data_IF_181032891856
#
_entry.id   IF_181032891856
#
_cell.length_a   1.000
_cell.length_b   1.000
_cell.length_c   1.000
_cell.angle_alpha   90.00
_cell.angle_beta   90.00
_cell.angle_gamma   90.00
#
_symmetry.space_group_name_H-M   'P 1'
#
loop_
_entity.id
_entity.type
_entity.pdbx_description
1 polymer ?
#
# COMPACT_ATOMS: atom_id res chain seq x y z
N UNK A 1 -17.69 -28.28 56.99
CA UNK A 1 -19.24 -28.09 57.72
C UNK A 1 -19.80 -26.95 57.59
N UNK A 2 -21.03 -27.36 57.65
CA UNK A 2 -22.03 -25.71 57.11
C UNK A 2 -22.30 -25.71 55.92
N UNK A 3 -23.07 -26.18 54.86
CA UNK A 3 -24.32 -26.34 55.13
C UNK A 3 -25.32 -24.70 54.42
N UNK A 4 -25.34 -25.32 53.09
CA UNK A 4 -26.62 -24.45 52.50
C UNK A 4 -27.25 -23.03 52.96
N UNK A 5 -27.44 -22.34 51.97
CA UNK A 5 -28.70 -21.94 51.68
C UNK A 5 -29.12 -21.01 49.98
N UNK A 6 -29.68 -22.05 49.14
CA UNK A 6 -30.13 -21.07 48.15
C UNK A 6 -31.20 -20.27 48.41
N UNK A 7 -31.41 -19.09 47.66
CA UNK A 7 -32.05 -18.54 47.62
C UNK A 7 -32.32 -18.05 45.94
N UNK A 8 -32.87 -18.86 45.35
CA UNK A 8 -33.01 -18.77 43.53
C UNK A 8 -33.64 -16.82 43.43
N UNK A 9 -33.33 -16.69 42.61
CA UNK A 9 -33.67 -15.42 42.07
C UNK A 9 -33.62 -15.45 40.42
N UNK A 10 -34.88 -16.21 40.54
CA UNK A 10 -35.06 -16.24 39.03
C UNK A 10 -35.23 -14.39 38.50
N UNK A 11 -34.30 -14.14 37.26
CA UNK A 11 -34.56 -13.50 36.58
C UNK A 11 -35.05 -13.80 35.25
N UNK A 12 -36.11 -14.07 34.67
CA UNK A 12 -35.82 -14.67 33.25
C UNK A 12 -36.57 -13.02 32.85
N UNK A 13 -35.72 -13.11 31.49
CA UNK A 13 -35.90 -12.61 30.44
C UNK A 13 -36.46 -11.09 30.21
N UNK A 14 -35.69 -10.27 29.13
CA UNK A 14 -36.23 -9.97 27.85
C UNK A 14 -35.05 -10.33 26.90
N UNK A 15 -35.15 -11.07 26.07
CA UNK A 15 -34.04 -10.89 24.72
C UNK A 15 -34.59 -9.63 23.79
N UNK A 16 -33.91 -8.71 23.91
CA UNK A 16 -33.85 -7.65 22.61
C UNK A 16 -32.68 -8.32 21.58
N UNK A 17 -33.55 -9.12 20.63
CA UNK A 17 -33.19 -9.25 19.20
C UNK A 17 -33.62 -7.81 18.35
N UNK A 18 -32.60 -7.19 18.26
CA UNK A 18 -32.22 -6.39 17.12
C UNK A 18 -31.85 -6.89 15.62
N UNK A 19 -32.89 -7.42 14.75
CA UNK A 19 -32.79 -7.81 13.82
C UNK A 19 -32.92 -6.16 12.87
N UNK A 20 -31.23 -6.09 12.26
CA UNK A 20 -31.41 -5.13 11.53
C UNK A 20 -30.51 -5.78 10.32
N UNK A 21 -31.32 -6.57 9.21
CA UNK A 21 -30.98 -6.81 8.14
C UNK A 21 -31.41 -5.41 7.31
N UNK A 22 -30.51 -4.81 6.60
CA UNK A 22 -30.48 -4.20 5.61
C UNK A 22 -29.61 -3.95 5.23
N UNK A 23 -28.82 -4.42 3.78
CA UNK A 23 -28.97 -4.35 2.42
C UNK A 23 -27.68 -3.44 2.06
N UNK A 24 -26.26 -4.38 1.60
CA UNK A 24 -25.45 -3.86 1.25
C UNK A 24 -25.48 -2.82 0.21
N UNK A 25 -25.06 -1.88 0.34
CA UNK A 25 -24.22 -0.59 0.01
C UNK A 25 -23.32 -0.09 0.08
N UNK A 26 -22.50 -0.65 -1.10
CA UNK A 26 -20.56 -0.26 -1.07
C UNK A 26 -20.70 1.78 -1.11
N UNK A 27 -20.60 2.20 -0.53
CA UNK A 27 -20.81 3.50 -0.46
C UNK A 27 -18.95 3.93 0.10
N UNK A 28 -18.29 3.99 -0.60
CA UNK A 28 -16.88 4.80 -1.01
C UNK A 28 -17.30 6.40 -1.00
N UNK A 29 -17.05 6.92 0.00
CA UNK A 29 -17.26 8.63 -0.07
C UNK A 29 -17.20 9.04 1.31
N UNK A 30 -15.78 9.24 1.75
CA UNK A 30 -15.52 10.33 3.36
C UNK A 30 -14.30 9.91 3.62
N UNK A 31 -13.74 9.99 2.55
CA UNK A 31 -12.10 10.93 2.77
C UNK A 31 -11.76 12.04 3.50
N UNK A 32 -12.13 12.63 5.08
CA UNK A 32 -11.81 13.70 5.69
C UNK A 32 -10.16 13.89 5.11
N UNK A 33 -9.62 14.22 4.92
CA UNK A 33 -8.71 15.21 4.77
C UNK A 33 -8.17 15.19 6.64
N UNK A 34 -7.29 14.13 7.02
CA UNK A 34 -6.69 14.23 8.15
C UNK A 34 -5.58 14.93 7.64
N UNK A 35 -5.29 16.11 8.35
CA UNK A 35 -4.16 16.78 8.36
C UNK A 35 -3.04 15.99 8.14
N UNK A 36 -2.09 16.27 7.48
CA UNK A 36 -0.85 15.24 7.05
C UNK A 36 0.00 15.84 8.05
N UNK A 37 0.24 15.46 9.42
CA UNK A 37 1.40 15.35 10.07
C UNK A 37 2.01 14.26 9.60
N UNK A 38 3.24 15.60 8.95
CA UNK A 38 4.56 14.40 8.23
C UNK A 38 5.40 13.44 9.42
N UNK A 39 4.76 11.89 9.25
CA UNK A 39 5.78 11.51 9.94
C UNK A 39 7.25 11.43 8.99
N UNK A 40 8.18 12.26 8.86
CA UNK A 40 9.58 11.97 8.13
C UNK A 40 10.10 10.89 9.18
N UNK A 41 10.21 9.76 8.31
CA UNK A 41 10.82 8.63 8.46
C UNK A 41 12.43 9.32 8.21
N UNK A 42 13.14 8.83 8.68
CA UNK A 42 14.59 9.03 9.12
C UNK A 42 15.61 8.82 8.12
N UNK A 43 16.33 9.44 7.49
CA UNK A 43 16.85 9.32 6.34
C UNK A 43 16.96 10.78 5.29
N UNK A 44 18.24 11.02 4.57
CA UNK A 44 18.42 11.78 4.03
C UNK A 44 17.80 12.01 2.65
N UNK A 45 17.07 12.98 1.83
CA UNK A 45 16.73 13.11 0.81
C UNK A 45 17.22 12.11 -0.34
N UNK A 46 17.13 10.98 -1.41
CA UNK A 46 17.75 11.03 -2.15
C UNK A 46 16.72 11.17 -3.43
N UNK A 47 17.62 10.88 -4.63
CA UNK A 47 17.10 11.06 -5.78
C UNK A 47 17.84 10.04 -6.66
N UNK A 48 16.56 9.24 -7.13
CA UNK A 48 16.96 7.43 -8.07
C UNK A 48 16.01 8.05 -9.26
N UNK A 49 16.75 7.26 -10.09
CA UNK A 49 16.70 7.23 -11.41
C UNK A 49 16.46 5.97 -11.75
N UNK A 50 15.36 5.09 -12.42
CA UNK A 50 14.92 3.71 -12.27
C UNK A 50 13.37 3.15 -12.92
N UNK A 51 13.70 2.06 -13.16
CA UNK A 51 12.47 1.38 -13.59
C UNK A 51 11.06 0.87 -12.58
N UNK A 52 9.92 2.03 -12.49
CA UNK A 52 8.68 1.42 -12.12
C UNK A 52 7.97 -0.01 -12.22
N UNK A 53 8.14 -0.52 -10.91
CA UNK A 53 7.81 -2.21 -11.28
C UNK A 53 6.53 -2.83 -10.86
N UNK A 54 5.66 -3.69 -11.30
CA UNK A 54 4.93 -4.61 -10.92
C UNK A 54 5.70 -5.26 -10.08
N UNK A 55 5.53 -5.58 -8.42
CA UNK A 55 6.32 -6.48 -7.93
C UNK A 55 6.16 -8.32 -8.25
N UNK A 56 4.87 -8.15 -8.23
CA UNK A 56 4.37 -9.48 -8.35
C UNK A 56 4.70 -10.43 -9.71
N UNK A 57 4.19 -9.41 -10.72
CA UNK A 57 4.82 -10.64 -12.08
C UNK A 57 6.33 -10.08 -11.73
N UNK A 58 7.11 -9.04 -11.82
CA UNK A 58 8.65 -9.10 -11.38
C UNK A 58 9.13 -10.24 -10.84
N UNK A 59 8.70 -10.68 -9.28
CA UNK A 59 9.40 -11.84 -8.98
C UNK A 59 8.78 -12.94 -9.47
N UNK A 60 7.90 -12.91 -10.11
CA UNK A 60 7.28 -14.63 -10.94
C UNK A 60 8.64 -15.03 -12.19
N UNK A 61 8.49 -13.88 -12.99
CA UNK A 61 9.38 -13.78 -14.41
C UNK A 61 9.80 -12.41 -14.52
N UNK A 62 10.94 -12.75 -13.71
CA UNK A 62 11.67 -11.89 -13.66
C UNK A 62 12.69 -11.20 -15.46
N UNK A 63 12.64 -11.73 -16.30
CA UNK A 63 13.30 -11.82 -17.76
C UNK A 63 12.20 -10.87 -18.06
N UNK A 64 10.58 -11.09 -17.89
CA UNK A 64 8.59 -10.78 -18.74
C UNK A 64 8.72 -9.52 -18.45
N UNK A 65 8.71 -9.12 -16.82
CA UNK A 65 8.12 -8.52 -16.06
C UNK A 65 8.53 -7.05 -15.90
N UNK A 66 9.78 -6.74 -16.58
CA UNK A 66 9.96 -5.71 -16.53
C UNK A 66 10.35 -5.07 -18.34
N UNK A 67 10.80 -3.91 -18.34
CA UNK A 67 10.93 -2.88 -19.87
C UNK A 67 9.45 -2.68 -20.05
N UNK A 68 9.76 -1.86 -21.38
CA UNK A 68 8.48 -1.07 -22.29
C UNK A 68 7.31 -2.23 -22.55
N UNK A 69 7.68 -3.29 -23.16
CA UNK A 69 6.64 -4.31 -23.83
C UNK A 69 5.85 -4.71 -22.29
N UNK A 70 6.33 -4.46 -21.11
CA UNK A 70 5.22 -4.91 -19.85
C UNK A 70 4.74 -3.98 -19.09
N UNK A 71 4.69 -2.70 -19.94
CA UNK A 71 4.12 -1.54 -19.24
C UNK A 71 3.00 -1.49 -19.22
N UNK A 72 2.19 -2.21 -19.99
CA UNK A 72 0.80 -1.83 -20.50
C UNK A 72 -0.01 -2.99 -19.19
N UNK A 73 0.84 -4.33 -19.07
CA UNK A 73 0.28 -5.38 -17.86
C UNK A 73 0.68 -4.71 -16.21
N UNK A 74 1.60 -3.95 -16.31
CA UNK A 74 2.58 -3.67 -14.78
C UNK A 74 1.41 -2.33 -14.68
N UNK A 75 0.93 -1.53 -15.64
CA UNK A 75 0.54 -0.65 -15.51
C UNK A 75 -1.25 -0.80 -14.61
N UNK A 76 -1.79 -2.07 -15.64
CA UNK A 76 -3.74 -2.25 -14.97
C UNK A 76 -3.03 -3.30 -13.53
N UNK A 77 -2.12 -4.05 -13.30
CA UNK A 77 -1.57 -4.74 -11.95
C UNK A 77 -1.55 -3.30 -10.91
N UNK A 78 -0.25 -2.78 -10.97
CA UNK A 78 -0.22 -1.14 -10.26
C UNK A 78 -1.96 -0.72 -9.89
N UNK A 79 -2.63 -0.27 -10.81
CA UNK A 79 -3.91 0.04 -10.64
C UNK A 79 -5.08 -0.80 -10.10
N UNK A 80 -4.52 -2.37 -10.08
CA UNK A 80 -5.18 -2.99 -9.02
C UNK A 80 -4.97 -3.17 -7.81
N UNK A 81 -3.89 -2.29 -7.08
CA UNK A 81 -3.58 -2.23 -5.98
C UNK A 81 -2.19 -3.97 -5.60
N UNK A 82 -1.58 -4.21 -6.67
CA UNK A 82 -0.45 -5.44 -6.61
C UNK A 82 1.00 -4.28 -5.81
N UNK A 83 1.25 -4.96 -5.52
CA UNK A 83 2.62 -4.46 -4.85
C UNK A 83 3.38 -3.52 -5.93
N UNK A 84 4.14 -2.54 -5.85
CA UNK A 84 4.67 -1.85 -6.67
C UNK A 84 6.02 -1.71 -6.21
N UNK A 85 7.08 -1.51 -6.81
CA UNK A 85 8.36 -1.51 -7.06
C UNK A 85 8.82 -0.75 -7.74
N UNK A 86 10.70 0.18 -7.43
CA UNK A 86 11.29 0.47 -8.35
C UNK A 86 12.88 0.11 -8.66
N UNK A 87 12.71 0.04 -9.48
CA UNK A 87 14.46 -0.71 -9.30
C UNK A 87 15.55 0.48 -10.26
N UNK A 88 16.92 0.15 -9.02
CA UNK A 88 17.62 0.81 -10.09
C UNK A 88 19.05 0.19 -10.31
N UNK A 89 19.55 -0.10 -11.53
CA UNK A 89 20.55 -0.56 -11.19
C UNK A 89 20.01 -2.16 -11.22
N UNK A 90 21.05 -3.34 -10.02
CA UNK A 90 20.31 -4.34 -10.06
C UNK A 90 19.63 -4.06 -7.98
N UNK A 91 19.31 -3.27 -7.75
CA UNK A 91 18.50 -2.57 -6.64
C UNK A 91 17.04 -2.25 -6.49
N UNK A 92 16.13 -3.57 -6.11
CA UNK A 92 15.01 -2.98 -5.89
C UNK A 92 14.41 -2.70 -4.74
N UNK A 93 13.59 -1.62 -4.93
CA UNK A 93 12.79 -0.80 -3.65
C UNK A 93 11.54 -1.47 -3.78
N UNK A 94 10.71 -2.13 -2.51
CA UNK A 94 9.44 -0.81 -2.47
C UNK A 94 9.04 -0.02 -2.76
N UNK A 95 8.28 0.60 -3.34
CA UNK A 95 7.55 1.48 -3.85
C UNK A 95 6.79 1.74 -2.57
N UNK A 96 6.66 2.96 -1.88
CA UNK A 96 5.63 3.37 -1.02
C UNK A 96 5.19 5.14 -1.44
N UNK A 97 4.14 5.27 -0.48
CA UNK A 97 4.00 6.98 -0.81
C UNK A 97 4.36 7.57 0.69
N UNK A 98 5.03 8.81 0.48
CA UNK A 98 5.13 10.04 1.80
C UNK A 98 3.56 9.48 2.14
N UNK A 99 3.35 9.46 3.64
CA UNK A 99 1.91 10.14 4.31
C UNK A 99 1.19 8.90 4.21
N UNK A 100 1.72 7.87 4.24
CA UNK A 100 0.96 6.23 3.90
C UNK A 100 -0.21 6.63 2.98
N UNK A 101 -0.16 7.40 2.16
CA UNK A 101 -1.68 7.69 1.11
C UNK A 101 -1.13 6.56 0.11
N UNK A 102 -1.97 6.03 -0.53
CA UNK A 102 -1.90 5.38 -1.99
C UNK A 102 -1.06 6.12 -2.96
N UNK A 103 -0.61 5.25 -3.55
CA UNK A 103 0.56 5.81 -4.60
C UNK A 103 0.29 5.12 -6.16
N UNK A 104 -1.00 4.08 -6.32
CA UNK A 104 -1.36 3.12 -7.30
C UNK A 104 -0.81 4.32 -8.54
N UNK A 105 -2.47 5.12 -8.36
CA UNK A 105 -2.75 6.19 -9.41
C UNK A 105 -1.42 7.48 -9.80
N UNK A 106 -0.54 7.25 -9.03
CA UNK A 106 0.50 8.42 -9.15
C UNK A 106 1.53 7.91 -9.83
N UNK A 107 1.63 6.48 -9.93
CA UNK A 107 2.83 5.86 -10.08
C UNK A 107 2.29 4.65 -11.76
N UNK A 108 1.48 4.78 -11.84
CA UNK A 108 0.70 4.15 -13.37
C UNK A 108 1.17 4.66 -14.12
N UNK A 109 1.13 6.12 -14.84
CA UNK A 109 1.64 6.43 -16.06
C UNK A 109 3.22 6.14 -16.03
N UNK A 110 3.93 5.81 -15.14
CA UNK A 110 5.39 5.31 -15.63
C UNK A 110 5.43 3.84 -15.05
N UNK A 111 4.94 2.98 -15.11
CA UNK A 111 4.84 1.62 -15.31
C UNK A 111 5.45 1.09 -16.63
N UNK A 112 6.70 0.15 -16.05
CA UNK A 112 7.68 -0.26 -16.80
C UNK A 112 8.29 0.60 -17.40
N UNK A 113 8.22 1.41 -17.28
CA UNK A 113 9.05 2.74 -17.79
C UNK A 113 10.21 3.10 -17.05
N UNK A 114 11.05 4.29 -17.47
CA UNK A 114 12.08 4.76 -16.55
C UNK A 114 11.55 6.03 -16.07
N UNK A 115 11.74 6.04 -14.88
CA UNK A 115 11.44 7.53 -14.02
C UNK A 115 12.46 7.88 -13.13
N UNK A 116 12.06 9.11 -12.38
CA UNK A 116 13.16 9.85 -11.18
C UNK A 116 12.26 10.00 -10.18
N UNK A 117 12.48 9.11 -9.20
CA UNK A 117 11.94 9.56 -8.03
C UNK A 117 12.51 9.69 -6.91
N UNK A 118 12.56 11.25 -6.40
CA UNK A 118 12.77 11.92 -5.08
C UNK A 118 11.88 11.07 -3.71
N UNK A 119 12.98 10.75 -3.03
CA UNK A 119 12.43 10.90 -1.47
C UNK A 119 13.23 9.95 -0.53
N UNK A 120 13.00 8.53 0.20
CA UNK A 120 13.61 8.63 1.21
C UNK A 120 13.95 7.38 0.94
N UNK A 121 15.57 6.57 1.49
CA UNK A 121 15.43 4.89 1.65
C UNK A 121 15.67 4.52 2.88
N UNK A 122 14.23 3.81 3.20
CA UNK A 122 14.26 2.84 4.85
C UNK A 122 15.00 1.52 4.45
N UNK A 123 15.09 0.81 5.56
CA UNK A 123 15.72 -0.65 5.33
C UNK A 123 15.23 -1.22 6.97
N UNK A 124 14.20 -2.36 6.29
CA UNK A 124 13.79 -2.94 7.86
C UNK A 124 13.91 -4.62 7.19
N UNK A 125 14.43 -5.59 8.45
CA UNK A 125 14.27 -7.32 8.11
C UNK A 125 15.42 -7.81 6.70
N UNK A 126 16.38 -6.82 5.85
CA UNK A 126 16.99 -6.66 5.00
C UNK A 126 15.58 -6.00 3.54
N UNK A 127 14.73 -5.46 3.84
CA UNK A 127 14.02 -4.92 2.52
C UNK A 127 14.37 -3.68 2.75
N UNK A 128 14.83 -3.19 1.27
CA UNK A 128 14.94 -1.63 0.49
C UNK A 128 13.55 -1.30 0.14
N UNK A 129 13.55 -0.07 0.53
CA UNK A 129 12.09 0.58 0.85
C UNK A 129 12.27 2.15 0.24
N UNK A 130 11.84 2.53 -0.54
CA UNK A 130 11.98 3.55 -1.29
C UNK A 130 10.74 4.78 -0.54
N UNK A 131 10.32 5.34 0.28
CA UNK A 131 8.94 6.53 0.46
C UNK A 131 9.07 6.98 -0.63
N UNK A 132 8.39 7.76 -1.51
CA UNK A 132 8.59 8.62 -2.60
C UNK A 132 7.84 9.63 -2.51
N UNK A 133 8.15 11.03 -2.25
CA UNK A 133 7.73 12.25 -2.59
C UNK A 133 7.09 12.74 -3.51
N UNK A 134 7.96 12.82 -4.51
CA UNK A 134 7.49 13.45 -6.15
C UNK A 134 8.11 11.86 -7.60
N UNK A 135 7.26 11.66 -8.18
CA UNK A 135 7.87 11.09 -9.14
C UNK A 135 8.21 12.25 -10.46
N UNK A 136 8.79 11.89 -11.40
CA UNK A 136 9.27 12.39 -12.77
C UNK A 136 9.41 11.54 -13.85
N UNK A 137 9.41 11.57 -15.14
CA UNK A 137 9.67 11.21 -16.55
C UNK A 137 10.99 11.33 -16.46
N UNK A 138 11.80 10.54 -16.78
CA UNK A 138 13.05 10.47 -16.92
C UNK A 138 13.76 11.10 -18.52
N UNK A 139 13.94 11.72 -17.70
CA UNK A 139 14.65 12.66 -19.18
C UNK A 139 15.99 12.00 -20.00
N UNK A 140 15.66 11.70 -21.17
CA UNK A 140 16.28 10.84 -22.31
C UNK A 140 17.66 10.45 -21.68
N UNK A 141 17.88 9.24 -21.40
CA UNK A 141 19.73 8.35 -21.71
C UNK A 141 19.78 8.04 -23.15
#
# INVERSE_FOLDING_TARGET
MMKSMIRAILFVFVLAVSANAGADEHHHGGHEEAAAQGHHGEGAEVKLTGEVMDLACYMQHPKAGQGPDHAGCARQCILKGLPAGFKVGDTLYLLIGAGHGPIAEKIAPFAGKRAVVTGRVLEADGMKTLVMEKIEAATHD
#
